data_IF_362901984847
#
_entry.id   IF_362901984847
#
_cell.length_a   1.000
_cell.length_b   1.000
_cell.length_c   1.000
_cell.angle_alpha   90.00
_cell.angle_beta   90.00
_cell.angle_gamma   90.00
#
_symmetry.space_group_name_H-M   'P 1'
#
loop_
_entity.id
_entity.type
_entity.pdbx_description
1 polymer ?
#
# COMPACT_ATOMS: atom_id res chain seq x y z
N UNK A 1 -12.81 -49.21 15.55
CA UNK A 1 -12.36 -48.39 16.63
C UNK A 1 -10.86 -48.10 16.80
N UNK A 2 -10.63 -46.84 15.91
CA UNK A 2 -9.31 -46.23 15.81
C UNK A 2 -9.30 -45.42 16.89
N UNK A 3 -7.90 -45.23 17.53
CA UNK A 3 -7.46 -44.76 18.67
C UNK A 3 -7.01 -43.37 18.14
N UNK A 4 -7.83 -42.19 18.38
CA UNK A 4 -7.57 -40.68 17.77
C UNK A 4 -5.58 -40.83 18.27
N UNK A 5 -4.99 -39.70 17.81
CA UNK A 5 -3.58 -39.25 17.53
C UNK A 5 -3.63 -38.62 19.24
N UNK A 6 -2.76 -39.56 20.15
CA UNK A 6 -2.34 -39.44 21.68
C UNK A 6 -2.85 -37.86 22.35
N UNK A 7 -3.76 -37.76 22.86
CA UNK A 7 -3.15 -36.86 23.76
C UNK A 7 -2.10 -36.49 24.52
N UNK A 8 -1.80 -35.27 24.96
CA UNK A 8 -0.10 -35.64 25.90
C UNK A 8 -0.86 -35.81 26.96
N UNK A 9 -1.79 -35.61 27.51
CA UNK A 9 -2.16 -36.03 29.14
C UNK A 9 -3.19 -37.29 28.66
N UNK A 10 -2.11 -38.47 28.82
CA UNK A 10 -2.33 -39.84 29.33
C UNK A 10 -4.05 -40.26 29.11
N UNK A 11 -4.56 -39.93 28.79
CA UNK A 11 -6.37 -40.05 29.17
C UNK A 11 -6.60 -40.60 27.38
N UNK A 12 -7.44 -42.17 27.81
CA UNK A 12 -7.65 -42.56 25.86
C UNK A 12 -8.85 -41.96 25.81
N UNK A 13 -9.04 -40.97 24.91
CA UNK A 13 -10.51 -40.64 24.49
C UNK A 13 -10.35 -41.49 23.27
N UNK A 14 -12.13 -42.36 23.72
CA UNK A 14 -13.05 -43.10 22.57
C UNK A 14 -13.22 -41.89 21.80
N UNK A 15 -12.51 -41.87 19.86
CA UNK A 15 -13.53 -41.50 19.27
C UNK A 15 -14.30 -42.61 18.49
N UNK A 16 -15.40 -41.77 18.32
CA UNK A 16 -16.78 -42.80 17.49
C UNK A 16 -16.73 -42.40 15.97
N UNK A 17 -15.59 -41.58 15.23
CA UNK A 17 -15.65 -41.03 14.05
C UNK A 17 -15.50 -42.44 13.38
N UNK A 18 -16.31 -42.36 11.85
CA UNK A 18 -16.40 -42.99 10.59
C UNK A 18 -15.19 -42.87 9.77
N UNK A 19 -14.84 -41.81 9.68
CA UNK A 19 -13.79 -41.27 8.73
C UNK A 19 -12.81 -41.33 9.21
N UNK A 20 -11.49 -41.24 8.75
CA UNK A 20 -10.23 -41.50 9.51
C UNK A 20 -9.73 -39.94 9.13
N UNK A 21 -8.97 -39.40 10.15
CA UNK A 21 -8.65 -37.71 9.93
C UNK A 21 -7.32 -38.08 9.12
N UNK A 22 -7.16 -38.01 7.97
CA UNK A 22 -5.69 -38.05 7.29
C UNK A 22 -4.93 -36.92 6.96
N UNK A 23 -5.19 -35.58 7.77
CA UNK A 23 -4.30 -34.59 8.15
C UNK A 23 -4.49 -34.38 10.07
N UNK A 24 -3.53 -34.19 10.78
CA UNK A 24 -3.63 -33.62 11.89
C UNK A 24 -4.43 -32.47 12.09
N UNK A 25 -4.80 -31.89 13.10
CA UNK A 25 -5.50 -30.32 13.43
C UNK A 25 -3.28 -29.55 13.38
N UNK A 26 -3.63 -28.12 12.41
CA UNK A 26 -2.19 -27.57 11.95
C UNK A 26 -2.11 -26.39 13.32
N UNK A 27 -0.89 -26.27 13.76
CA UNK A 27 -1.01 -24.77 14.85
C UNK A 27 -1.89 -23.62 14.39
N UNK A 28 -3.05 -23.32 15.35
CA UNK A 28 -4.16 -22.71 14.78
C UNK A 28 -3.81 -21.18 14.96
N UNK A 29 -2.49 -21.12 15.97
CA UNK A 29 -1.89 -19.38 16.00
C UNK A 29 -0.46 -19.12 14.90
N UNK A 30 -0.24 -20.21 14.35
CA UNK A 30 0.66 -20.45 13.67
C UNK A 30 0.97 -19.08 12.53
N UNK A 31 -0.59 -19.01 11.70
CA UNK A 31 -0.40 -17.74 10.86
C UNK A 31 0.28 -16.32 11.82
N UNK A 32 -0.49 -16.22 12.58
CA UNK A 32 0.44 -14.72 13.39
C UNK A 32 1.26 -15.07 13.74
N UNK A 33 2.21 -16.07 14.29
CA UNK A 33 3.92 -15.73 14.67
C UNK A 33 4.66 -15.87 13.11
N UNK A 34 4.27 -16.69 11.88
CA UNK A 34 5.01 -16.83 10.92
C UNK A 34 5.04 -15.02 10.38
N UNK A 35 3.40 -14.35 10.49
CA UNK A 35 3.85 -12.57 9.80
C UNK A 35 4.35 -12.31 10.67
N UNK A 36 4.31 -12.14 11.95
CA UNK A 36 4.91 -11.33 12.58
C UNK A 36 6.46 -11.65 12.52
N UNK A 37 6.82 -13.06 12.55
CA UNK A 37 8.32 -13.20 11.85
C UNK A 37 8.79 -12.07 10.85
N UNK A 38 7.99 -13.20 9.61
CA UNK A 38 7.85 -11.86 8.26
C UNK A 38 8.06 -10.16 8.57
N UNK A 39 7.63 -10.13 9.35
CA UNK A 39 7.68 -8.59 9.52
C UNK A 39 8.52 -7.90 10.16
N UNK A 40 9.09 -8.91 10.83
CA UNK A 40 10.61 -8.46 11.71
C UNK A 40 11.76 -8.77 10.69
N UNK A 41 11.37 -9.68 9.25
CA UNK A 41 12.61 -10.05 8.64
C UNK A 41 12.54 -8.79 7.26
N UNK A 42 11.90 -9.65 6.43
CA UNK A 42 11.35 -8.87 5.20
C UNK A 42 10.55 -7.95 5.21
N UNK A 43 9.62 -7.50 6.05
CA UNK A 43 8.73 -6.29 5.83
C UNK A 43 9.50 -5.18 6.51
N UNK A 44 10.04 -4.95 7.51
CA UNK A 44 11.13 -3.54 7.50
C UNK A 44 12.06 -3.76 6.52
N UNK A 45 12.85 -4.64 5.93
CA UNK A 45 13.74 -4.62 4.96
C UNK A 45 13.10 -3.83 3.89
N UNK A 46 11.81 -4.06 3.00
CA UNK A 46 11.18 -3.75 2.28
C UNK A 46 10.91 -2.52 2.12
N UNK A 47 10.59 -2.12 2.97
CA UNK A 47 10.01 -0.50 3.78
C UNK A 47 11.29 0.27 3.42
N UNK A 48 12.31 -0.08 4.06
CA UNK A 48 14.13 0.57 4.38
C UNK A 48 14.03 0.64 2.84
N UNK A 49 13.98 -0.35 1.73
CA UNK A 49 14.53 -0.23 0.45
C UNK A 49 13.43 0.18 -0.27
N UNK A 50 12.44 0.74 -0.34
CA UNK A 50 11.26 1.50 -1.09
C UNK A 50 11.72 3.10 -0.71
N UNK A 51 11.98 2.96 0.19
CA UNK A 51 12.45 4.75 0.76
C UNK A 51 13.84 5.29 0.51
N UNK A 52 14.48 4.08 -0.19
CA UNK A 52 16.09 4.38 -0.18
C UNK A 52 16.14 4.33 -1.75
N UNK A 53 16.87 5.20 -2.32
CA UNK A 53 17.72 6.42 -1.50
C UNK A 53 16.68 8.07 -1.16
N UNK A 54 16.76 8.11 0.21
CA UNK A 54 16.10 9.38 0.37
C UNK A 54 17.52 10.90 -0.36
N UNK A 55 16.75 11.53 -1.29
CA UNK A 55 17.72 12.20 -1.66
C UNK A 55 17.25 14.03 -1.02
N UNK A 56 18.34 14.70 -1.16
CA UNK A 56 18.03 16.12 -1.11
C UNK A 56 17.50 16.70 -2.02
N UNK A 57 16.99 17.90 -1.67
CA UNK A 57 15.63 18.76 -2.43
C UNK A 57 16.25 18.65 -3.99
N UNK A 58 17.93 18.96 -4.23
CA UNK A 58 18.42 19.20 -5.62
C UNK A 58 18.53 17.41 -5.83
N UNK A 59 18.85 16.42 -5.00
CA UNK A 59 19.29 15.68 -6.05
C UNK A 59 20.93 14.96 -5.50
N UNK A 60 21.34 16.54 -5.53
CA UNK A 60 22.95 16.45 -6.12
C UNK A 60 23.75 16.35 -4.88
N UNK A 61 23.33 16.52 -3.78
CA UNK A 61 24.28 16.74 -2.94
C UNK A 61 24.34 15.61 -1.61
N UNK A 62 23.05 15.35 -1.73
CA UNK A 62 23.39 14.13 -0.31
C UNK A 62 22.02 13.24 -0.87
N UNK A 63 22.51 11.74 -0.51
CA UNK A 63 21.85 10.58 0.00
C UNK A 63 21.93 9.72 0.83
N UNK A 64 21.04 9.57 1.56
CA UNK A 64 20.71 8.32 2.65
C UNK A 64 20.18 7.45 2.41
N UNK A 65 20.51 6.20 2.52
CA UNK A 65 20.18 4.11 2.51
C UNK A 65 20.28 4.09 3.76
N UNK A 66 18.90 3.43 4.43
CA UNK A 66 18.90 2.37 4.65
C UNK A 66 18.96 0.63 4.78
N UNK A 67 20.03 0.31 5.08
CA UNK A 67 20.63 -0.94 4.89
C UNK A 67 20.08 -1.83 5.93
N UNK A 68 20.22 -2.80 6.56
CA UNK A 68 20.50 -3.78 7.31
C UNK A 68 20.17 -3.31 8.58
N UNK A 69 18.69 -3.83 9.14
CA UNK A 69 18.30 -3.49 10.87
C UNK A 69 18.09 -4.69 11.53
N UNK A 70 18.25 -4.52 12.68
CA UNK A 70 18.34 -5.49 14.13
C UNK A 70 17.62 -5.00 14.83
N UNK A 71 17.24 -5.98 15.80
CA UNK A 71 16.70 -6.25 16.85
C UNK A 71 17.49 -6.10 17.73
N UNK A 72 17.38 -5.60 19.50
CA UNK A 72 18.06 -6.15 20.24
C UNK A 72 17.31 -6.73 21.54
N UNK A 73 17.81 -7.39 22.14
CA UNK A 73 17.29 -8.12 23.26
C UNK A 73 16.22 -7.40 24.29
N UNK A 74 14.66 -7.65 24.51
CA UNK A 74 13.81 -6.68 25.11
C UNK A 74 14.71 -7.08 26.52
N UNK A 75 14.42 -5.45 27.25
CA UNK A 75 14.72 -4.75 28.58
C UNK A 75 14.39 -5.74 29.74
N UNK A 76 13.23 -6.33 29.66
CA UNK A 76 12.44 -7.22 30.48
C UNK A 76 11.97 -8.10 30.11
N UNK A 77 11.64 -9.41 31.04
CA UNK A 77 10.66 -10.36 30.43
C UNK A 77 9.24 -10.02 30.74
N UNK A 78 8.72 -11.12 30.20
CA UNK A 78 7.00 -11.24 30.12
C UNK A 78 6.71 -10.64 31.38
N UNK A 79 6.99 -11.96 32.33
CA UNK A 79 6.30 -11.65 33.71
C UNK A 79 6.51 -9.96 34.54
N UNK A 80 7.42 -9.58 33.97
CA UNK A 80 8.46 -8.28 35.06
C UNK A 80 7.88 -7.08 34.23
N UNK A 81 7.27 -6.97 32.50
CA UNK A 81 6.09 -6.30 32.09
C UNK A 81 5.06 -5.93 32.68
N UNK A 82 4.48 -7.23 32.82
CA UNK A 82 3.10 -7.34 33.51
C UNK A 82 2.88 -6.78 34.76
N UNK A 83 3.88 -7.17 35.64
CA UNK A 83 4.27 -6.42 37.15
C UNK A 83 4.66 -4.93 37.21
N UNK A 84 5.39 -4.22 35.89
CA UNK A 84 5.84 -3.05 36.08
C UNK A 84 4.78 -2.28 35.44
N UNK A 85 3.26 -2.46 34.74
CA UNK A 85 2.64 -2.10 33.50
C UNK A 85 3.41 -1.19 32.59
N UNK A 86 4.33 -2.14 31.94
CA UNK A 86 5.46 -1.50 30.96
C UNK A 86 5.35 -2.51 29.96
N UNK A 87 5.67 -2.11 28.60
CA UNK A 87 5.39 -2.91 27.08
C UNK A 87 6.63 -3.34 27.16
N UNK A 88 6.12 -5.04 26.48
CA UNK A 88 6.94 -5.87 26.28
C UNK A 88 7.74 -5.71 24.79
N UNK A 89 8.91 -4.64 24.79
CA UNK A 89 9.10 -4.38 23.55
C UNK A 89 10.89 -4.58 22.99
N UNK A 90 11.29 -4.67 21.47
CA UNK A 90 12.83 -4.66 21.50
C UNK A 90 13.48 -3.27 21.23
N UNK A 91 14.87 -2.91 21.37
CA UNK A 91 14.94 -1.71 20.51
C UNK A 91 15.20 -2.07 19.22
N UNK A 92 14.90 -1.77 17.75
CA UNK A 92 15.13 -1.58 16.34
C UNK A 92 15.96 -0.46 16.65
N UNK A 93 17.22 -0.92 15.45
CA UNK A 93 17.88 -0.32 15.22
C UNK A 93 18.70 -0.59 13.46
N UNK A 94 19.09 0.11 12.49
CA UNK A 94 18.97 0.28 11.29
C UNK A 94 20.47 0.89 10.98
N UNK A 95 21.22 -0.10 10.00
CA UNK A 95 22.61 1.00 9.70
C UNK A 95 22.22 1.85 8.61
N UNK A 96 23.11 3.02 9.01
CA UNK A 96 22.27 4.12 7.58
C UNK A 96 23.84 4.58 7.01
N UNK A 97 23.49 4.51 5.89
CA UNK A 97 24.67 5.25 5.03
C UNK A 97 24.38 6.30 4.35
N UNK A 98 24.86 7.59 4.94
CA UNK A 98 24.92 8.98 4.65
C UNK A 98 26.11 9.36 3.21
N UNK A 99 25.75 8.92 1.78
CA UNK A 99 26.67 9.52 0.86
C UNK A 99 26.62 11.66 0.60
N UNK A 100 27.85 11.83 0.81
CA UNK A 100 27.85 13.08 0.42
C UNK A 100 28.53 13.11 -1.19
N UNK A 101 28.10 13.58 -2.20
CA UNK A 101 28.24 13.01 -3.66
C UNK A 101 29.05 14.59 -4.01
N UNK A 102 29.10 15.87 -3.69
CA UNK A 102 30.28 16.35 -3.92
C UNK A 102 31.57 15.60 -3.73
N UNK A 103 31.85 15.26 -2.28
CA UNK A 103 33.07 15.08 -1.90
C UNK A 103 33.45 13.45 -1.56
N UNK A 104 32.33 12.63 -1.86
CA UNK A 104 32.57 11.38 -2.33
C UNK A 104 32.55 10.43 -1.17
N UNK A 105 32.53 11.01 -0.03
CA UNK A 105 32.52 10.70 1.45
C UNK A 105 31.51 10.19 1.99
N UNK A 106 31.50 8.92 2.23
CA UNK A 106 30.63 7.74 2.98
C UNK A 106 30.35 7.75 4.50
N UNK A 107 29.81 8.24 5.24
CA UNK A 107 29.32 7.69 6.75
C UNK A 107 28.35 7.05 6.70
N UNK A 108 28.91 5.65 7.86
CA UNK A 108 27.98 4.78 8.29
C UNK A 108 27.69 5.19 9.50
N UNK A 109 26.33 4.81 9.96
CA UNK A 109 25.82 4.67 11.33
C UNK A 109 25.18 4.22 11.70
N UNK A 110 24.86 3.05 13.23
CA UNK A 110 23.84 2.43 13.53
C UNK A 110 23.12 3.64 13.95
N UNK A 111 21.47 3.59 14.10
CA UNK A 111 20.79 4.26 14.05
C UNK A 111 19.47 3.55 14.83
N UNK A 112 19.36 4.05 16.13
CA UNK A 112 18.25 3.48 16.77
C UNK A 112 16.68 4.29 16.58
N UNK A 113 15.53 3.33 16.02
CA UNK A 113 14.39 3.91 15.44
C UNK A 113 13.76 3.65 16.09
N UNK A 114 13.52 2.88 17.50
CA UNK A 114 12.32 2.96 18.07
C UNK A 114 12.34 1.64 18.75
N UNK A 115 11.55 1.59 19.70
CA UNK A 115 11.18 0.50 20.70
C UNK A 115 10.26 -0.13 20.36
N UNK A 116 9.88 -1.83 19.33
CA UNK A 116 8.88 -2.30 18.65
C UNK A 116 8.16 -3.32 19.72
N UNK A 117 7.16 -3.30 19.98
CA UNK A 117 6.05 -4.14 20.72
C UNK A 117 6.48 -5.91 20.06
N UNK A 118 7.56 -6.70 21.28
CA UNK A 118 7.62 -8.18 20.64
C UNK A 118 6.18 -9.09 20.82
N UNK A 119 6.24 -9.69 19.99
CA UNK A 119 5.05 -11.04 19.88
C UNK A 119 5.03 -12.29 21.04
N UNK A 120 4.75 -12.21 21.90
CA UNK A 120 5.17 -13.32 23.26
C UNK A 120 4.44 -15.20 21.62
N UNK A 121 5.16 -16.12 22.80
CA UNK A 121 4.92 -17.82 22.32
C UNK A 121 3.55 -17.99 21.99
N UNK A 122 2.95 -17.47 22.61
CA UNK A 122 1.39 -17.30 22.53
C UNK A 122 0.47 -16.77 21.26
N UNK A 123 1.66 -15.36 20.63
CA UNK A 123 0.78 -14.78 19.42
C UNK A 123 -0.25 -13.44 19.87
N UNK A 124 0.43 -13.56 21.20
CA UNK A 124 -0.18 -11.92 21.97
C UNK A 124 1.25 -10.90 22.25
N UNK A 125 0.67 -9.66 22.46
CA UNK A 125 1.75 -8.47 22.76
C UNK A 125 1.13 -8.22 24.46
N UNK A 126 2.70 -7.77 25.18
CA UNK A 126 2.25 -6.84 26.57
C UNK A 126 2.08 -5.37 26.26
N UNK A 127 1.27 -4.68 26.41
CA UNK A 127 1.58 -3.15 26.75
C UNK A 127 0.83 -2.93 27.50
N UNK A 128 1.75 -1.84 28.11
CA UNK A 128 2.06 -0.74 29.12
C UNK A 128 1.50 -2.32 30.29
N UNK A 129 1.83 -3.18 30.42
CA UNK A 129 1.77 -4.26 31.21
C UNK A 129 0.30 -5.00 31.05
N UNK A 130 -0.52 -4.95 30.00
CA UNK A 130 -2.06 -5.32 29.56
C UNK A 130 -2.11 -6.27 28.58
N UNK A 131 -1.87 -7.50 28.16
CA UNK A 131 -1.83 -8.59 27.12
C UNK A 131 -3.41 -8.33 26.19
N UNK A 132 -2.79 -8.17 25.07
CA UNK A 132 -3.28 -7.59 24.02
C UNK A 132 -3.19 -8.55 22.65
N UNK A 133 -4.07 -9.17 21.74
CA UNK A 133 -4.42 -9.67 20.67
C UNK A 133 -4.78 -8.62 19.35
N UNK A 134 -3.88 -8.65 18.37
CA UNK A 134 -3.81 -7.99 17.29
C UNK A 134 -5.16 -9.28 16.44
N UNK A 135 -5.63 -8.52 15.80
CA UNK A 135 -7.07 -9.37 15.17
C UNK A 135 -6.42 -9.12 13.67
N UNK A 136 -6.31 -10.08 12.99
CA UNK A 136 -6.33 -9.88 11.60
C UNK A 136 -7.58 -9.64 10.31
N UNK A 137 -7.58 -8.71 9.93
CA UNK A 137 -8.62 -8.03 9.23
C UNK A 137 -8.90 -8.44 7.83
N UNK A 138 -10.03 -8.81 7.27
CA UNK A 138 -10.47 -8.88 5.86
C UNK A 138 -10.64 -7.85 5.77
N UNK A 139 -9.63 -7.51 4.36
CA UNK A 139 -9.37 -6.23 3.43
C UNK A 139 -9.44 -6.44 1.79
N UNK A 140 -9.91 -5.16 1.10
CA UNK A 140 -10.35 -5.76 -0.72
C UNK A 140 -8.59 -5.86 -0.76
N UNK A 141 -8.82 -6.68 -1.93
CA UNK A 141 -7.91 -7.57 -1.97
C UNK A 141 -6.93 -6.10 -3.59
N UNK A 142 -6.03 -6.06 -3.80
CA UNK A 142 -5.28 -5.07 -4.80
C UNK A 142 -6.14 -5.64 -6.01
N UNK A 143 -6.44 -4.18 -7.17
CA UNK A 143 -7.03 -4.67 -7.82
C UNK A 143 -8.05 -3.55 -8.70
N UNK A 144 -8.71 -3.95 -9.86
CA UNK A 144 -9.73 -2.78 -10.46
C UNK A 144 -11.06 -3.16 -10.12
N UNK A 145 -12.06 -2.44 -9.32
CA UNK A 145 -13.30 -3.07 -8.81
C UNK A 145 -14.43 -1.77 -9.55
N UNK A 146 -14.94 -2.73 -10.46
CA UNK A 146 -15.59 -1.95 -11.38
C UNK A 146 -17.40 -1.74 -10.82
N UNK A 147 -18.18 -0.88 -10.45
CA UNK A 147 -19.56 -0.45 -9.85
C UNK A 147 -20.68 0.00 -10.49
N UNK A 148 -21.47 -0.46 -10.95
CA UNK A 148 -22.51 -0.07 -11.72
C UNK A 148 -23.80 0.50 -10.82
N UNK A 149 -24.12 1.27 -10.08
CA UNK A 149 -25.27 1.97 -9.70
C UNK A 149 -26.51 2.34 -9.73
N UNK A 150 -27.49 2.70 -9.67
CA UNK A 150 -28.55 3.40 -10.42
C UNK A 150 -29.19 4.59 -9.88
N UNK A 151 -28.64 5.68 -10.30
CA UNK A 151 -29.48 6.78 -9.52
C UNK A 151 -30.62 7.18 -10.04
N UNK A 152 -31.35 7.57 -8.59
CA UNK A 152 -32.60 7.56 -8.37
C UNK A 152 -33.03 8.91 -8.80
N UNK A 153 -32.38 9.60 -9.02
CA UNK A 153 -33.06 11.03 -9.83
C UNK A 153 -33.01 10.94 -11.16
N UNK A 154 -31.95 10.46 -11.87
CA UNK A 154 -32.40 10.23 -13.62
C UNK A 154 -32.64 8.85 -13.76
N UNK A 155 -32.95 8.00 -13.03
CA UNK A 155 -33.00 6.33 -13.04
C UNK A 155 -32.03 5.75 -13.89
N UNK A 156 -31.17 6.11 -14.37
CA UNK A 156 -29.83 6.22 -14.93
C UNK A 156 -28.65 4.92 -14.06
N UNK A 157 -27.86 4.30 -14.58
CA UNK A 157 -26.48 3.02 -14.26
C UNK A 157 -26.39 3.59 -14.45
N UNK A 158 -24.71 4.58 -13.21
CA UNK A 158 -23.96 5.31 -13.41
C UNK A 158 -22.74 4.53 -13.03
N UNK A 159 -21.30 4.02 -13.86
CA UNK A 159 -20.34 3.45 -13.42
C UNK A 159 -19.23 3.78 -12.83
N UNK A 160 -18.94 3.34 -11.88
CA UNK A 160 -17.85 4.17 -11.14
C UNK A 160 -16.59 2.91 -11.09
N UNK A 161 -15.20 2.81 -11.19
CA UNK A 161 -14.11 2.09 -10.95
C UNK A 161 -13.04 2.65 -9.97
N UNK A 162 -12.35 1.54 -8.81
CA UNK A 162 -11.74 1.92 -7.93
C UNK A 162 -10.35 0.90 -8.29
N UNK A 163 -9.46 1.59 -8.71
CA UNK A 163 -8.44 1.18 -8.60
C UNK A 163 -7.74 1.29 -7.45
N UNK A 164 -7.57 -0.09 -6.63
CA UNK A 164 -6.97 -0.47 -5.42
C UNK A 164 -5.53 -0.94 -5.36
N UNK A 165 -4.67 0.21 -5.13
CA UNK A 165 -3.27 -0.73 -4.92
C UNK A 165 -2.68 -1.56 -4.13
N UNK A 166 -1.71 -2.42 -3.86
CA UNK A 166 -1.18 -3.14 -2.69
C UNK A 166 -0.43 -2.18 -1.68
N UNK A 167 -0.67 -0.98 -2.03
CA UNK A 167 0.45 -0.23 -1.73
C UNK A 167 0.14 1.42 -2.22
N UNK A 168 0.01 2.53 -1.81
CA UNK A 168 -0.16 3.70 -1.85
C UNK A 168 -1.40 4.44 -2.49
N UNK A 169 -1.46 5.18 -3.52
CA UNK A 169 -2.56 6.11 -3.31
C UNK A 169 -3.84 5.92 -4.25
N UNK A 170 -4.95 5.56 -3.87
CA UNK A 170 -5.88 5.07 -4.74
C UNK A 170 -6.74 6.30 -6.05
N UNK A 171 -6.69 5.83 -6.84
CA UNK A 171 -7.25 6.07 -8.16
C UNK A 171 -8.92 5.03 -8.14
N UNK A 172 -9.84 6.73 -8.18
CA UNK A 172 -11.12 6.38 -8.06
C UNK A 172 -11.62 7.13 -9.22
N UNK A 173 -12.67 6.48 -10.31
CA UNK A 173 -13.12 6.69 -11.47
C UNK A 173 -14.66 6.50 -11.04
N UNK A 174 -15.19 7.89 -11.81
CA UNK A 174 -17.05 7.79 -11.95
C UNK A 174 -17.57 8.87 -12.58
N UNK A 175 -18.61 7.87 -13.35
CA UNK A 175 -19.39 8.71 -14.55
C UNK A 175 -20.88 9.46 -13.60
N UNK A 176 -21.06 10.44 -13.98
CA UNK A 176 -22.03 11.22 -13.14
C UNK A 176 -23.34 11.74 -14.44
N UNK A 177 -24.68 11.61 -13.78
CA UNK A 177 -25.55 12.11 -14.51
C UNK A 177 -25.57 12.91 -15.35
N UNK A 178 -24.96 13.82 -15.59
CA UNK A 178 -24.44 14.79 -16.61
C UNK A 178 -23.75 14.54 -17.40
N UNK A 179 -23.31 13.31 -17.48
CA UNK A 179 -22.13 12.91 -18.64
C UNK A 179 -20.76 13.15 -18.60
N UNK A 180 -20.21 13.72 -17.12
CA UNK A 180 -18.87 13.74 -17.20
C UNK A 180 -18.39 13.01 -16.24
N UNK A 181 -16.99 12.59 -17.09
CA UNK A 181 -16.15 11.60 -16.21
C UNK A 181 -15.22 12.24 -14.94
N UNK A 182 -15.17 11.82 -13.72
CA UNK A 182 -14.01 12.24 -13.18
C UNK A 182 -13.09 11.40 -12.22
N UNK A 183 -12.04 12.07 -11.93
CA UNK A 183 -11.30 10.99 -11.17
C UNK A 183 -10.84 11.71 -10.03
N UNK A 184 -10.35 10.88 -8.69
CA UNK A 184 -9.83 11.42 -7.18
C UNK A 184 -8.82 10.34 -7.14
N UNK A 185 -8.04 11.06 -7.06
CA UNK A 185 -6.40 10.77 -6.43
C UNK A 185 -6.58 10.59 -5.00
N UNK A 186 -6.52 9.40 -4.06
CA UNK A 186 -6.05 9.52 -2.54
C UNK A 186 -6.97 9.98 -1.84
N UNK A 187 -8.65 9.96 -2.02
CA UNK A 187 -9.80 10.61 -1.73
C UNK A 187 -9.80 12.03 -1.81
N UNK A 188 -8.89 12.41 -2.56
CA UNK A 188 -9.19 14.46 -2.65
C UNK A 188 -10.17 14.44 -3.64
N UNK A 189 -10.36 16.23 -4.02
CA UNK A 189 -11.46 16.70 -4.74
C UNK A 189 -11.39 15.87 -6.24
N UNK A 190 -12.38 15.60 -6.49
CA UNK A 190 -12.91 15.22 -8.02
C UNK A 190 -12.46 16.30 -8.51
N UNK A 191 -11.84 15.62 -9.83
CA UNK A 191 -11.28 16.68 -10.92
C UNK A 191 -11.66 15.72 -12.26
N UNK A 192 -11.97 16.90 -13.20
CA UNK A 192 -12.00 16.27 -14.58
C UNK A 192 -11.22 14.85 -15.00
N UNK A 193 -11.21 13.93 -15.74
CA UNK A 193 -10.24 12.83 -16.02
C UNK A 193 -9.20 13.18 -16.91
N UNK A 194 -9.88 14.32 -18.16
CA UNK A 194 -8.80 15.16 -18.84
C UNK A 194 -8.20 15.58 -17.86
N UNK A 195 -8.05 16.37 -17.13
CA UNK A 195 -6.51 16.74 -15.83
C UNK A 195 -5.88 15.94 -15.88
N UNK A 196 -6.20 14.09 -15.57
CA UNK A 196 -5.20 13.34 -15.01
C UNK A 196 -4.93 12.77 -16.60
N UNK A 197 -5.38 12.78 -17.68
CA UNK A 197 -4.51 12.42 -18.82
C UNK A 197 -3.28 13.51 -19.66
N UNK A 198 -4.10 14.79 -19.68
CA UNK A 198 -3.32 16.25 -19.59
C UNK A 198 -1.84 16.22 -18.63
N UNK A 199 -1.68 15.30 -17.41
CA UNK A 199 -0.52 15.46 -16.39
C UNK A 199 -0.21 14.00 -16.66
N UNK A 200 -0.62 13.10 -17.40
CA UNK A 200 0.29 11.90 -17.88
C UNK A 200 0.98 12.34 -19.55
N UNK A 201 0.84 13.02 -20.02
CA UNK A 201 1.37 13.95 -21.51
C UNK A 201 0.18 14.02 -22.80
N UNK A 202 -0.92 13.61 -22.47
CA UNK A 202 -1.95 13.72 -23.81
C UNK A 202 -2.59 15.37 -23.36
N UNK A 203 -1.88 16.34 -23.80
CA UNK A 203 -2.04 18.04 -23.38
C UNK A 203 -3.21 18.66 -24.63
N UNK A 204 -3.54 17.89 -25.72
CA UNK A 204 -4.42 18.06 -26.86
C UNK A 204 -5.61 17.69 -26.79
N UNK A 205 -6.75 18.63 -27.06
CA UNK A 205 -8.28 17.94 -26.55
C UNK A 205 -8.91 17.23 -27.93
N UNK A 206 -8.01 16.91 -29.24
CA UNK A 206 -8.23 16.44 -30.51
C UNK A 206 -7.94 14.83 -30.40
N UNK A 207 -6.39 15.18 -29.61
CA UNK A 207 -6.10 13.67 -29.33
C UNK A 207 -6.29 12.97 -28.22
N UNK A 208 -7.01 13.84 -27.18
CA UNK A 208 -8.07 12.97 -25.84
C UNK A 208 -9.42 12.31 -26.57
N UNK A 209 -9.84 13.14 -27.78
CA UNK A 209 -10.75 12.85 -28.32
C UNK A 209 -10.46 11.69 -29.28
N UNK A 210 -9.83 11.56 -30.00
CA UNK A 210 -9.20 10.77 -30.87
C UNK A 210 -9.22 9.27 -30.23
N UNK A 211 -8.47 9.48 -28.81
CA UNK A 211 -8.05 8.25 -28.31
C UNK A 211 -9.17 7.71 -27.60
N UNK A 212 -10.57 7.82 -27.38
CA UNK A 212 -11.90 7.13 -26.97
C UNK A 212 -12.57 7.20 -28.15
N UNK A 213 -12.23 7.81 -29.32
CA UNK A 213 -13.38 7.49 -30.50
C UNK A 213 -14.40 6.58 -30.66
N UNK A 214 -13.27 5.46 -30.50
CA UNK A 214 -14.21 3.49 -30.60
C UNK A 214 -14.88 3.46 -29.37
N UNK A 215 -14.80 4.10 -28.50
CA UNK A 215 -15.48 3.99 -26.70
C UNK A 215 -16.52 4.84 -26.40
N UNK A 216 -16.58 5.97 -27.07
CA UNK A 216 -17.65 7.50 -26.53
C UNK A 216 -18.44 7.14 -27.78
N UNK A 217 -19.31 6.44 -28.38
CA UNK A 217 -19.83 6.16 -29.54
C UNK A 217 -21.89 6.68 -29.32
N UNK A 218 -21.79 6.41 -28.02
CA UNK A 218 -22.99 6.99 -27.89
C UNK A 218 -23.43 8.41 -28.68
N UNK A 219 -24.43 8.58 -29.59
CA UNK A 219 -24.33 9.99 -30.13
C UNK A 219 -25.01 11.27 -29.18
N UNK A 220 -26.14 10.31 -27.97
CA UNK A 220 -26.82 11.29 -26.90
C UNK A 220 -26.08 11.27 -25.68
N UNK A 221 -24.92 10.62 -25.29
CA UNK A 221 -23.77 10.60 -24.06
C UNK A 221 -22.46 10.70 -24.61
N UNK A 222 -22.11 11.76 -24.83
CA UNK A 222 -20.34 11.77 -25.00
C UNK A 222 -19.81 12.36 -23.89
N UNK A 223 -19.67 11.22 -23.45
CA UNK A 223 -18.72 11.49 -21.97
C UNK A 223 -17.32 12.14 -21.66
N UNK A 224 -16.46 12.33 -23.17
CA UNK A 224 -15.14 13.13 -23.11
C UNK A 224 -15.73 14.36 -23.60
N UNK A 225 -16.21 14.72 -24.44
CA UNK A 225 -16.67 15.98 -25.10
C UNK A 225 -17.17 16.76 -23.91
N UNK A 226 -18.08 16.04 -23.01
CA UNK A 226 -19.24 16.58 -21.52
C UNK A 226 -17.74 17.17 -20.68
N UNK A 227 -16.69 15.75 -20.48
CA UNK A 227 -15.68 16.48 -20.32
C UNK A 227 -15.10 17.55 -19.91
N UNK A 228 -14.46 17.72 -21.03
CA UNK A 228 -13.39 18.76 -21.63
C UNK A 228 -14.48 20.03 -21.52
N UNK A 229 -15.72 20.00 -21.72
CA UNK A 229 -16.59 21.45 -21.92
C UNK A 229 -16.43 21.67 -19.86
N UNK A 230 -16.10 21.50 -19.32
CA UNK A 230 -16.02 21.24 -18.08
C UNK A 230 -14.54 21.18 -17.37
N UNK A 231 -13.98 21.05 -17.59
CA UNK A 231 -12.42 21.35 -17.46
C UNK A 231 -11.71 22.84 -17.62
N UNK A 232 -11.97 23.09 -16.51
CA UNK A 232 -11.49 25.09 -16.25
C UNK A 232 -10.15 25.18 -16.79
N UNK A 233 -9.87 24.41 -17.75
CA UNK A 233 -8.27 24.98 -18.12
C UNK A 233 -8.66 26.28 -18.89
N UNK A 234 -8.33 27.32 -18.56
CA UNK A 234 -8.59 28.37 -19.29
C UNK A 234 -6.98 28.66 -19.39
N UNK A 235 -6.78 28.53 -20.50
CA UNK A 235 -5.52 28.77 -21.32
C UNK A 235 -4.98 29.96 -20.57
N UNK A 236 -3.74 30.30 -20.34
CA UNK A 236 -2.88 31.36 -19.78
C UNK A 236 -2.46 31.05 -17.75
N UNK A 237 -2.57 29.65 -17.27
CA UNK A 237 -1.56 30.03 -16.56
C UNK A 237 -0.26 28.89 -17.25
N UNK A 238 0.86 29.37 -16.67
CA UNK A 238 2.28 28.67 -17.53
C UNK A 238 2.30 27.95 -15.92
N UNK A 239 1.40 26.61 -16.01
CA UNK A 239 1.62 25.22 -15.40
C UNK A 239 3.40 25.12 -15.15
N UNK A 240 4.46 25.72 -14.34
CA UNK A 240 4.93 25.12 -13.61
C UNK A 240 4.53 23.95 -13.13
N UNK A 241 4.02 23.00 -13.64
CA UNK A 241 4.81 21.57 -14.06
C UNK A 241 6.09 21.57 -13.57
N UNK A 242 7.06 20.57 -12.77
CA UNK A 242 8.47 21.00 -13.24
C UNK A 242 8.48 20.14 -14.50
N UNK A 243 9.42 20.49 -15.27
CA UNK A 243 9.26 19.80 -16.81
C UNK A 243 9.89 17.91 -16.06
N UNK A 244 10.58 18.16 -15.06
CA UNK A 244 11.29 16.92 -14.50
C UNK A 244 10.57 16.05 -14.16
N UNK A 245 8.76 16.11 -13.46
CA UNK A 245 8.28 15.44 -13.19
C UNK A 245 7.37 14.59 -14.35
N UNK A 246 7.01 15.53 -15.21
CA UNK A 246 6.45 14.76 -16.47
C UNK A 246 7.67 13.85 -17.32
N UNK A 247 8.94 14.19 -17.64
CA UNK A 247 9.85 13.58 -17.84
C UNK A 247 10.35 12.38 -17.04
N UNK A 248 10.23 12.31 -15.98
CA UNK A 248 10.59 11.07 -15.12
C UNK A 248 8.90 9.93 -15.29
N UNK A 249 8.02 10.47 -15.72
CA UNK A 249 6.70 9.82 -15.77
C UNK A 249 6.78 9.27 -17.55
N UNK A 250 7.29 10.28 -18.18
CA UNK A 250 7.98 9.78 -19.68
C UNK A 250 8.94 8.70 -20.00
N UNK A 251 10.16 9.07 -19.49
CA UNK A 251 11.05 7.75 -19.09
C UNK A 251 10.80 6.78 -18.51
N UNK A 252 9.72 6.47 -17.29
CA UNK A 252 9.17 5.25 -17.30
C UNK A 252 8.46 4.51 -17.82
N UNK A 253 7.77 5.25 -18.68
CA UNK A 253 6.92 4.79 -19.73
C UNK A 253 7.29 4.14 -20.86
N UNK A 254 7.85 5.01 -21.49
CA UNK A 254 9.02 4.86 -22.49
C UNK A 254 10.28 5.25 -22.57
N UNK A 255 11.13 3.31 -21.81
CA UNK A 255 12.56 3.69 -21.52
C UNK A 255 13.76 3.52 -22.52
N UNK A 256 13.07 3.05 -23.63
CA UNK A 256 13.98 3.53 -24.97
C UNK A 256 13.37 4.72 -26.12
N UNK A 257 13.02 5.76 -25.58
CA UNK A 257 12.77 7.31 -26.65
C UNK A 257 13.36 8.21 -25.49
N UNK A 258 13.43 9.04 -25.79
CA UNK A 258 14.06 10.58 -25.34
C UNK A 258 12.62 11.13 -25.22
N UNK A 259 12.80 11.58 -24.12
CA UNK A 259 11.29 13.01 -23.63
C UNK A 259 11.66 13.97 -24.76
N UNK A 260 10.55 13.80 -25.42
CA UNK A 260 9.93 15.18 -26.43
C UNK A 260 9.69 16.59 -25.46
#
# INVERSE_FOLDING_TARGET
>A
MSLSPSSPNGSAIKSYSKIPSVLDVPNLILMQIESFDRFKTDGIAEVFSEVSPIQDFTGNKFELYFEEHSFREPKYDLNECKRRESTYCASLYVKARLVTKETGVIKEQEIFMGDVPIMTPTGSFIVNGAERVVVSQLVRSPGVYFVLEKDLSTDRNLCSAKMIPYRGAWLEFETSSKNVLSVKVDRKRKVPVTTLLRALGIADDEAIIDLFQDIDTDPNRQYIRSTLDKDIYTLEKETQFKSDDLANIWQWLHPDEEYD
#
